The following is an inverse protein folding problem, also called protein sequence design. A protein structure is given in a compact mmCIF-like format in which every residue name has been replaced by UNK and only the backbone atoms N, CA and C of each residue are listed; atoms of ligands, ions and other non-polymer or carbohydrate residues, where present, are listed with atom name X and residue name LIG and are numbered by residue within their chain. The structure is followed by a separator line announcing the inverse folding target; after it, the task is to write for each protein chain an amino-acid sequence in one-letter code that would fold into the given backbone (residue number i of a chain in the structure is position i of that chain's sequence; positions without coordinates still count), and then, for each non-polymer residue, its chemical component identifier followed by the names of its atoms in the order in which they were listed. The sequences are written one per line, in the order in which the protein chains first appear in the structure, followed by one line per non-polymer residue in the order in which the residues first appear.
data_IF_850441556535
#
_entry.id   IF_850441556535
#
_cell.length_a   1.000
_cell.length_b   1.000
_cell.length_c   1.000
_cell.angle_alpha   90.00
_cell.angle_beta   90.00
_cell.angle_gamma   90.00
#
_symmetry.space_group_name_H-M   'P 1'
#
loop_
_entity.id
_entity.type
_entity.pdbx_description
1 polymer ?
#
# COMPACT_ATOMS: atom_id res chain seq x y z
N UNK A 1 33.59 -22.59 -40.55
CA UNK A 1 31.97 -22.28 -40.64
C UNK A 1 31.65 -20.99 -40.06
N UNK A 2 31.96 -20.36 -40.81
CA UNK A 2 31.33 -18.85 -40.20
C UNK A 2 30.02 -18.61 -40.36
N UNK A 3 29.16 -18.05 -39.32
CA UNK A 3 27.86 -17.99 -39.16
C UNK A 3 27.85 -16.75 -40.16
N UNK A 4 26.50 -16.99 -41.21
CA UNK A 4 26.21 -15.94 -42.07
C UNK A 4 26.12 -14.73 -41.65
N UNK A 5 26.34 -13.52 -41.80
CA UNK A 5 26.10 -11.92 -41.53
C UNK A 5 24.87 -12.03 -41.33
N UNK A 6 23.92 -12.49 -41.60
CA UNK A 6 22.40 -11.97 -41.05
C UNK A 6 22.25 -12.82 -39.91
N UNK A 7 22.39 -13.54 -39.71
CA UNK A 7 22.54 -14.30 -38.44
C UNK A 7 23.05 -13.49 -37.17
N UNK A 8 24.33 -13.09 -37.19
CA UNK A 8 25.06 -11.97 -36.25
C UNK A 8 24.34 -10.74 -36.34
N UNK A 9 23.64 -10.15 -37.22
CA UNK A 9 22.72 -9.06 -36.86
C UNK A 9 21.61 -9.38 -36.29
N UNK A 10 20.61 -10.49 -36.33
CA UNK A 10 19.70 -11.44 -36.01
C UNK A 10 20.24 -11.32 -34.50
N UNK A 11 20.94 -11.77 -34.13
CA UNK A 11 21.20 -12.36 -32.24
C UNK A 11 21.77 -10.86 -31.55
N UNK A 12 22.64 -9.57 -32.57
CA UNK A 12 22.62 -8.29 -31.63
C UNK A 12 21.34 -7.95 -31.74
N UNK A 13 19.92 -7.60 -32.47
CA UNK A 13 19.25 -6.97 -32.17
C UNK A 13 18.17 -7.79 -31.28
N UNK A 14 18.34 -8.87 -31.21
CA UNK A 14 17.76 -9.96 -30.21
C UNK A 14 18.59 -9.64 -28.94
N UNK A 15 19.43 -9.30 -29.00
CA UNK A 15 20.31 -9.00 -27.36
C UNK A 15 20.20 -7.64 -27.28
N UNK A 16 19.74 -6.60 -27.81
CA UNK A 16 19.38 -5.49 -27.54
C UNK A 16 18.04 -5.19 -27.17
N UNK A 17 17.04 -6.13 -27.83
CA UNK A 17 15.97 -6.49 -27.35
C UNK A 17 15.83 -6.43 -25.92
N UNK A 18 16.18 -7.41 -25.84
CA UNK A 18 16.64 -7.91 -24.53
C UNK A 18 16.98 -7.44 -23.17
N UNK A 19 18.17 -6.91 -23.28
CA UNK A 19 18.34 -5.65 -22.55
C UNK A 19 17.64 -4.50 -22.31
N UNK A 20 17.09 -4.01 -23.45
CA UNK A 20 15.99 -2.98 -23.54
C UNK A 20 14.92 -3.53 -22.41
N UNK A 21 14.19 -4.81 -22.62
CA UNK A 21 13.05 -5.36 -21.77
C UNK A 21 13.22 -5.33 -20.44
N UNK A 22 14.61 -5.72 -20.02
CA UNK A 22 15.00 -6.06 -19.03
C UNK A 22 15.86 -4.75 -18.07
N UNK A 23 15.99 -3.65 -18.69
CA UNK A 23 15.68 -2.05 -18.16
C UNK A 23 14.28 -1.92 -17.98
N UNK A 24 14.04 -1.81 -19.03
CA UNK A 24 12.32 -1.48 -18.65
C UNK A 24 11.34 -1.91 -17.56
N UNK A 25 11.47 -3.29 -17.40
CA UNK A 25 11.06 -4.11 -16.04
C UNK A 25 11.65 -3.30 -14.99
N UNK A 26 12.92 -3.54 -14.95
CA UNK A 26 14.20 -2.85 -13.55
C UNK A 26 13.42 -1.78 -13.54
N UNK A 27 13.27 -0.58 -14.49
CA UNK A 27 12.64 0.70 -14.01
C UNK A 27 11.01 0.50 -13.64
N UNK A 28 10.17 -0.19 -14.27
CA UNK A 28 8.90 -0.31 -13.99
C UNK A 28 9.32 -0.48 -12.38
N UNK A 29 9.63 -1.70 -11.81
CA UNK A 29 9.72 -2.55 -10.47
C UNK A 29 10.24 -1.32 -9.54
N UNK A 30 11.30 -0.47 -10.20
CA UNK A 30 12.05 0.46 -9.09
C UNK A 30 10.91 1.69 -9.09
N UNK A 31 10.10 1.84 -9.96
CA UNK A 31 9.00 3.18 -10.29
C UNK A 31 7.88 2.49 -8.94
N UNK A 32 7.53 1.42 -8.42
CA UNK A 32 6.93 1.28 -7.32
C UNK A 32 7.62 1.68 -6.16
N UNK A 33 6.02 2.16 -5.66
CA UNK A 33 6.53 2.87 -3.99
C UNK A 33 7.20 1.17 -2.70
N UNK A 34 7.94 2.01 -1.78
CA UNK A 34 8.37 0.64 -1.26
C UNK A 34 7.75 -0.09 -0.25
N UNK A 35 6.69 0.32 -0.05
CA UNK A 35 5.73 -0.66 0.60
C UNK A 35 5.22 -1.66 -0.61
N UNK A 36 4.25 -1.25 -1.25
CA UNK A 36 3.29 -1.44 -2.24
C UNK A 36 4.59 -2.82 -2.61
N UNK A 37 5.53 -2.26 -3.51
CA UNK A 37 6.42 -3.26 -4.15
C UNK A 37 6.73 -4.41 -3.30
N UNK A 38 7.26 -3.92 -1.77
CA UNK A 38 7.26 -5.44 -0.61
C UNK A 38 6.44 -6.13 -0.97
N UNK A 39 4.83 -5.65 -0.50
CA UNK A 39 3.55 -6.10 -0.45
C UNK A 39 3.44 -7.08 -1.68
N UNK A 40 3.46 -6.54 -2.90
CA UNK A 40 3.45 -6.96 -4.08
C UNK A 40 4.30 -8.26 -4.44
N UNK A 41 6.14 -8.24 -4.22
CA UNK A 41 6.06 -9.01 -4.26
C UNK A 41 6.31 -10.04 -3.68
N UNK A 42 6.23 -10.40 -2.19
CA UNK A 42 5.60 -11.47 -1.21
C UNK A 42 4.30 -11.79 -1.86
N UNK A 43 3.22 -10.90 -2.47
CA UNK A 43 2.29 -11.70 -2.69
C UNK A 43 2.35 -12.36 -3.91
N UNK A 44 3.10 -12.48 -4.80
CA UNK A 44 3.60 -13.19 -6.04
C UNK A 44 4.84 -14.25 -5.81
N UNK A 45 5.68 -14.32 -4.42
CA UNK A 45 6.65 -15.22 -4.31
C UNK A 45 6.33 -15.96 -3.67
N UNK A 46 5.50 -16.24 -2.17
CA UNK A 46 5.10 -16.62 -1.46
C UNK A 46 3.99 -17.80 -1.76
N UNK A 47 3.13 -17.38 -2.94
CA UNK A 47 2.71 -18.68 -3.81
C UNK A 47 3.01 -19.15 -4.54
N UNK A 48 4.18 -19.04 -4.84
CA UNK A 48 4.88 -19.72 -5.97
C UNK A 48 5.94 -20.40 -5.46
N UNK A 49 6.71 -20.52 -4.02
CA UNK A 49 7.21 -21.02 -2.95
C UNK A 49 6.22 -21.88 -2.77
N UNK A 50 5.16 -21.73 -2.09
CA UNK A 50 3.63 -23.02 -1.94
C UNK A 50 3.73 -24.09 -3.17
N UNK A 51 3.19 -23.46 -4.41
CA UNK A 51 3.47 -24.39 -5.18
C UNK A 51 4.61 -25.20 -5.65
N UNK A 52 5.89 -24.77 -5.78
CA UNK A 52 6.99 -25.33 -5.73
C UNK A 52 7.20 -27.14 -4.53
N UNK A 53 6.16 -27.28 -3.29
CA UNK A 53 6.27 -28.07 -2.54
C UNK A 53 6.90 -28.04 -1.10
N UNK A 54 7.41 -26.70 -1.55
CA UNK A 54 8.80 -26.43 0.00
C UNK A 54 8.16 -26.15 1.15
N UNK A 55 6.84 -26.00 0.92
CA UNK A 55 5.85 -25.64 2.52
C UNK A 55 4.74 -26.14 2.45
N UNK A 56 4.33 -27.13 3.32
CA UNK A 56 3.23 -28.34 3.50
C UNK A 56 1.50 -27.48 3.45
N UNK A 57 0.96 -26.97 2.70
CA UNK A 57 -0.39 -26.50 2.72
C UNK A 57 -1.05 -26.62 3.72
N UNK A 58 -0.91 -27.81 4.54
CA UNK A 58 -1.76 -27.75 6.23
C UNK A 58 -0.74 -27.25 6.98
N UNK A 59 0.38 -26.82 6.80
CA UNK A 59 1.12 -25.79 7.97
C UNK A 59 0.65 -24.46 7.98
N UNK A 60 -0.59 -23.99 6.97
CA UNK A 60 -0.83 -22.50 6.38
C UNK A 60 -1.99 -22.43 6.73
N UNK A 61 -3.12 -23.35 6.92
CA UNK A 61 -4.22 -23.13 7.77
C UNK A 61 -4.28 -22.52 8.66
N UNK A 62 -4.80 -21.54 9.08
CA UNK A 62 -4.53 -21.07 10.92
C UNK A 62 -5.34 -21.73 11.68
N UNK A 63 -5.28 -22.36 12.43
CA UNK A 63 -5.48 -23.46 13.70
C UNK A 63 -5.21 -22.78 14.08
N UNK A 64 -6.31 -21.96 14.90
CA UNK A 64 -6.44 -21.02 16.24
C UNK A 64 -5.89 -21.49 17.58
N UNK A 65 -5.50 -22.53 17.46
CA UNK A 65 -5.33 -23.77 18.35
C UNK A 65 -3.47 -23.36 18.67
N UNK A 66 -2.90 -23.43 17.36
CA UNK A 66 -1.33 -23.04 18.11
C UNK A 66 -1.36 -22.02 17.66
N UNK A 67 -1.94 -20.52 17.34
CA UNK A 67 -1.56 -19.14 17.38
C UNK A 67 -1.56 -18.75 19.38
N UNK A 68 -2.76 -19.09 19.71
CA UNK A 68 -2.90 -18.33 21.09
C UNK A 68 -1.53 -18.99 21.93
N UNK A 69 -1.06 -20.33 22.12
CA UNK A 69 -0.30 -21.21 22.62
C UNK A 69 1.04 -20.99 22.48
N UNK A 70 1.43 -20.98 20.83
CA UNK A 70 3.11 -20.83 21.11
C UNK A 70 4.09 -19.54 20.19
N UNK A 71 3.24 -18.35 20.11
CA UNK A 71 3.58 -17.28 19.70
C UNK A 71 4.20 -17.49 18.49
N UNK A 72 3.63 -18.15 17.37
CA UNK A 72 4.20 -18.08 15.89
C UNK A 72 3.43 -17.46 15.48
N UNK A 73 4.31 -15.93 15.45
CA UNK A 73 4.16 -14.92 14.26
C UNK A 73 4.25 -14.92 12.98
N UNK A 74 5.58 -15.67 12.60
CA UNK A 74 5.82 -15.88 11.06
C UNK A 74 4.54 -16.80 10.29
N UNK A 75 3.55 -17.29 11.09
CA UNK A 75 2.31 -18.07 10.68
C UNK A 75 1.21 -17.11 10.25
N UNK A 76 0.91 -16.39 10.42
CA UNK A 76 0.06 -15.17 10.26
C UNK A 76 0.54 -14.39 9.45
N UNK A 77 1.88 -14.33 9.36
CA UNK A 77 2.73 -13.54 8.24
C UNK A 77 2.55 -13.97 6.92
N UNK A 78 2.97 -15.35 6.80
CA UNK A 78 3.13 -16.34 5.74
C UNK A 78 1.20 -16.23 5.07
N UNK A 79 0.25 -16.71 6.16
CA UNK A 79 -0.85 -16.68 5.82
C UNK A 79 -1.65 -15.21 5.09
N UNK A 80 -1.06 -14.04 5.82
CA UNK A 80 -1.73 -12.64 4.98
C UNK A 80 -0.70 -12.63 3.55
N UNK A 81 -0.02 -13.49 3.15
CA UNK A 81 0.71 -12.96 1.58
C UNK A 81 0.35 -14.45 0.64
N UNK A 82 0.01 -15.70 1.47
CA UNK A 82 -0.52 -16.96 0.68
C UNK A 82 -1.61 -17.12 0.08
N UNK A 83 -1.51 -16.98 -1.39
CA UNK A 83 -2.76 -17.56 -1.57
C UNK A 83 -2.85 -18.56 -2.30
N UNK A 84 -3.98 -19.88 -1.95
CA UNK A 84 -3.95 -21.12 -2.37
C UNK A 84 -4.39 -21.21 -3.83
N UNK A 85 -3.33 -21.22 -5.28
CA UNK A 85 -3.11 -21.31 -6.01
C UNK A 85 -4.04 -22.96 -6.30
N UNK A 86 -4.75 -23.09 -6.58
CA UNK A 86 -6.29 -24.03 -7.37
C UNK A 86 -5.97 -23.86 -8.69
N UNK A 87 -6.04 -24.34 -9.49
CA UNK A 87 -6.71 -24.12 -11.39
C UNK A 87 -7.62 -23.89 -11.62
N UNK A 88 -9.25 -23.53 -10.51
CA UNK A 88 -10.01 -23.14 -10.23
C UNK A 88 -9.92 -21.73 -9.92
N UNK A 89 -8.77 -21.38 -9.05
CA UNK A 89 -8.91 -20.12 -8.28
C UNK A 89 -7.94 -19.01 -8.97
N UNK A 90 -7.16 -19.60 -9.98
CA UNK A 90 -5.94 -18.91 -10.54
C UNK A 90 -6.34 -17.34 -11.07
N UNK A 91 -7.78 -17.32 -12.08
CA UNK A 91 -7.89 -16.24 -12.35
C UNK A 91 -8.60 -14.37 -11.51
N UNK A 92 -9.12 -15.89 -10.15
CA UNK A 92 -9.35 -14.56 -9.22
C UNK A 92 -8.03 -13.81 -8.42
N UNK A 93 -7.34 -14.88 -8.08
CA UNK A 93 -5.82 -14.57 -7.89
C UNK A 93 -5.26 -13.76 -8.25
N UNK A 94 -5.06 -13.46 -9.77
CA UNK A 94 -4.86 -12.53 -10.79
C UNK A 94 -5.36 -11.24 -10.99
N UNK A 95 -6.52 -11.35 -10.47
CA UNK A 95 -7.50 -10.07 -10.83
C UNK A 95 -6.74 -9.18 -9.08
N UNK A 96 -7.27 -10.20 -8.05
CA UNK A 96 -6.36 -9.20 -6.47
C UNK A 96 -5.49 -9.13 -6.40
N UNK A 97 -4.36 -9.68 -7.36
CA UNK A 97 -2.96 -9.27 -7.32
C UNK A 97 -2.93 -8.31 -8.18
N UNK A 98 -3.93 -8.08 -9.07
CA UNK A 98 -4.21 -6.36 -9.99
C UNK A 98 -4.01 -5.64 -9.16
N UNK A 99 -5.23 -5.70 -8.25
CA UNK A 99 -6.27 -4.93 -7.11
C UNK A 99 -5.53 -4.57 -5.82
N UNK A 100 -4.82 -5.64 -5.82
CA UNK A 100 -3.07 -4.92 -4.83
C UNK A 100 -2.60 -4.26 -5.23
N UNK A 101 -1.86 -4.24 -6.38
CA UNK A 101 -0.96 -3.30 -7.14
C UNK A 101 -1.54 -2.03 -7.28
N UNK A 102 -2.64 -1.91 -8.03
CA UNK A 102 -3.14 -0.51 -7.97
C UNK A 102 -3.46 -0.19 -7.07
N UNK A 103 -4.55 -0.59 -6.20
CA UNK A 103 -4.82 0.66 -5.63
C UNK A 103 -3.43 0.61 -3.97
N UNK A 104 -2.93 0.03 -3.77
CA UNK A 104 -2.09 -0.20 -3.07
C UNK A 104 -0.99 1.26 -3.53
N UNK A 105 -0.49 1.21 -4.79
CA UNK A 105 0.45 2.02 -5.06
C UNK A 105 -0.41 3.45 -5.39
N UNK A 106 -1.77 3.82 -5.42
CA UNK A 106 -2.26 4.56 -5.30
C UNK A 106 -2.39 5.33 -4.26
N UNK A 107 -2.54 4.18 -3.10
CA UNK A 107 -2.82 4.82 -1.75
C UNK A 107 -1.14 5.06 -1.28
N UNK A 108 -0.23 4.87 -1.50
CA UNK A 108 0.94 4.85 -1.08
C UNK A 108 1.46 6.32 -1.99
N UNK A 109 1.41 6.43 -2.67
CA UNK A 109 1.35 7.48 -3.53
C UNK A 109 0.20 8.70 -3.59
N UNK A 110 -0.51 8.62 -3.20
CA UNK A 110 -1.91 9.94 -3.13
C UNK A 110 -1.61 10.20 -1.55
N UNK A 111 -2.31 9.47 -0.20
CA UNK A 111 -2.73 10.49 0.32
C UNK A 111 -1.48 9.90 1.85
N UNK A 112 -0.79 8.65 1.30
CA UNK A 112 0.32 8.62 2.13
C UNK A 112 1.48 8.84 1.67
N UNK A 113 1.90 9.96 0.61
CA UNK A 113 2.95 10.69 -0.34
C UNK A 113 3.61 11.02 0.91
N UNK A 114 5.08 10.25 0.48
CA UNK A 114 6.13 10.60 1.71
C UNK A 114 6.15 10.17 2.95
N UNK A 115 4.99 9.80 3.58
CA UNK A 115 4.77 8.83 4.80
C UNK A 115 4.32 7.61 4.59
N UNK A 116 5.50 6.49 4.09
CA UNK A 116 5.46 4.89 3.89
C UNK A 116 5.00 4.55 5.15
N UNK A 117 5.83 4.51 6.95
CA UNK A 117 5.23 4.46 7.81
C UNK A 117 3.97 4.55 8.55
N UNK A 118 3.35 5.22 8.02
CA UNK A 118 1.39 5.92 8.01
C UNK A 118 0.72 4.40 7.02
N UNK A 119 1.26 4.39 6.06
CA UNK A 119 0.96 3.63 5.31
C UNK A 119 0.86 1.74 5.44
N UNK A 120 2.13 1.93 5.89
CA UNK A 120 2.48 0.48 6.47
C UNK A 120 1.66 0.17 7.68
N UNK A 121 1.40 1.26 8.42
CA UNK A 121 0.36 1.04 10.06
C UNK A 121 -1.06 0.66 9.64
N UNK A 122 -1.25 1.53 8.68
CA UNK A 122 -2.56 1.21 8.15
C UNK A 122 -2.94 -0.66 7.72
N UNK A 123 -1.43 -1.09 7.03
CA UNK A 123 -1.90 -2.30 6.49
C UNK A 123 -1.66 -2.99 7.92
N UNK A 124 -0.78 -2.77 8.80
CA UNK A 124 -0.79 -3.40 10.45
C UNK A 124 -1.93 -3.85 11.07
N UNK A 125 -2.63 -2.36 10.95
CA UNK A 125 -3.94 -2.35 11.55
C UNK A 125 -5.02 -3.16 11.39
N UNK A 126 -5.16 -3.61 9.22
CA UNK A 126 -6.04 -4.02 8.36
C UNK A 126 -5.78 -5.67 8.87
N UNK A 127 -4.49 -6.23 8.76
CA UNK A 127 -3.84 -6.74 9.30
C UNK A 127 -4.26 -7.43 10.84
N UNK A 128 -4.40 -7.03 11.91
CA UNK A 128 -4.55 -7.38 12.91
C UNK A 128 -6.31 -7.64 13.57
N UNK A 129 -7.31 -6.56 12.44
CA UNK A 129 -8.43 -6.63 12.58
C UNK A 129 -9.09 -7.68 12.08
N UNK A 130 -8.59 -8.32 10.61
CA UNK A 130 -8.78 -9.02 9.69
C UNK A 130 -8.45 -10.53 10.02
N UNK A 131 -8.06 -10.51 11.07
CA UNK A 131 -7.40 -12.54 11.32
C UNK A 131 -6.63 -12.69 10.21
N UNK A 132 -6.10 -11.99 9.43
CA UNK A 132 -5.17 -12.67 8.67
C UNK A 132 -4.98 -12.87 7.09
N UNK A 133 -6.44 -12.87 7.15
CA UNK A 133 -7.13 -13.23 5.34
C UNK A 133 -6.51 -12.38 4.70
N UNK A 134 -6.12 -12.35 3.33
CA UNK A 134 -5.59 -11.75 2.16
C UNK A 134 -6.58 -11.09 0.97
N UNK A 135 -7.68 -11.98 1.35
CA UNK A 135 -8.93 -11.45 0.35
C UNK A 135 -9.90 -10.16 0.83
N UNK A 136 -10.06 -10.60 2.15
CA UNK A 136 -10.77 -8.88 2.66
C UNK A 136 -9.37 -7.49 3.36
N UNK A 137 -8.05 -8.03 3.21
CA UNK A 137 -7.46 -7.52 3.13
C UNK A 137 -7.11 -5.98 1.97
N UNK A 138 -7.38 -6.46 0.65
CA UNK A 138 -7.03 -6.19 -0.90
C UNK A 138 -8.47 -4.84 -0.63
N UNK A 139 -9.89 -5.97 -0.32
CA UNK A 139 -10.72 -4.81 -0.27
C UNK A 139 -10.65 -3.76 0.58
N UNK A 140 -10.35 -4.31 2.31
CA UNK A 140 -9.59 -3.21 2.95
C UNK A 140 -9.20 -2.10 2.65
N UNK A 141 -8.18 -1.95 1.60
CA UNK A 141 -7.27 -0.51 1.06
C UNK A 141 -8.00 -0.57 -0.10
N UNK A 142 -8.67 -0.78 -0.87
CA UNK A 142 -9.59 -0.77 -1.95
C UNK A 142 -10.64 0.37 -1.32
N UNK A 143 -11.57 -0.64 -0.45
CA UNK A 143 -12.48 0.54 0.46
C UNK A 143 -11.87 1.84 0.58
N UNK A 144 -10.53 1.53 1.42
CA UNK A 144 -10.15 3.01 1.59
C UNK A 144 -9.89 4.54 0.97
N UNK A 145 -8.98 3.39 -0.36
CA UNK A 145 -9.00 4.21 -1.34
C UNK A 145 -10.33 5.22 -2.18
N UNK A 146 -10.98 4.04 -2.18
CA UNK A 146 -12.34 4.68 -2.79
C UNK A 146 -13.12 5.76 -2.02
N UNK A 147 -13.15 5.17 -0.31
CA UNK A 147 -13.92 6.16 0.26
C UNK A 147 -12.71 7.95 0.52
N UNK A 148 -11.84 7.92 -0.21
CA UNK A 148 -10.89 9.01 0.15
C UNK A 148 -10.99 9.40 -1.46
N UNK A 149 -11.07 8.97 -2.38
CA UNK A 149 -11.40 9.42 -3.89
C UNK A 149 -12.82 9.48 -4.27
N UNK A 150 -14.01 9.72 -3.28
CA UNK A 150 -15.72 9.23 -3.78
C UNK A 150 -15.75 9.54 -5.09
N UNK A 151 -15.74 10.72 -5.51
CA UNK A 151 -15.85 11.60 -6.78
C UNK A 151 -15.21 11.17 -7.78
N UNK A 152 -13.87 10.23 -8.02
CA UNK A 152 -13.42 9.70 -8.86
C UNK A 152 -13.68 8.82 -9.73
N UNK A 153 -14.12 8.91 -11.09
CA UNK A 153 -14.56 7.84 -12.07
C UNK A 153 -13.68 6.83 -11.84
N UNK A 154 -13.49 5.47 -11.63
CA UNK A 154 -13.05 4.35 -11.68
C UNK A 154 -13.61 3.44 -13.19
N UNK A 155 -12.88 3.03 -14.11
CA UNK A 155 -13.46 1.91 -15.04
C UNK A 155 -12.76 0.56 -14.56
N UNK A 156 -14.27 -0.12 -14.81
CA UNK A 156 -14.21 -1.52 -14.04
C UNK A 156 -14.12 -2.00 -15.49
N UNK A 157 -14.45 -3.50 -15.44
CA UNK A 157 -14.38 -4.62 -16.57
C UNK A 157 -15.49 -4.25 -17.46
N UNK A 158 -15.06 -4.69 -18.57
CA UNK A 158 -15.97 -4.44 -20.06
C UNK A 158 -16.12 -2.84 -20.53
N UNK A 159 -15.82 -2.08 -19.67
CA UNK A 159 -15.70 -0.51 -20.15
C UNK A 159 -16.36 -0.06 -19.44
N UNK A 160 -16.95 -0.44 -18.31
CA UNK A 160 -18.16 0.12 -17.62
C UNK A 160 -17.71 1.36 -16.96
N UNK A 161 -18.15 2.30 -15.70
CA UNK A 161 -17.40 3.02 -15.18
C UNK A 161 -18.47 3.85 -14.28
N UNK A 162 -17.99 3.90 -12.89
CA UNK A 162 -18.76 4.25 -11.88
C UNK A 162 -17.65 5.31 -10.90
N UNK A 163 -18.21 5.92 -10.02
CA UNK A 163 -17.90 6.69 -8.79
C UNK A 163 -16.95 5.53 -8.19
N UNK A 164 -15.88 5.56 -7.73
CA UNK A 164 -15.05 5.09 -7.29
C UNK A 164 -15.32 4.56 -6.00
N UNK A 165 -16.47 4.75 -5.26
CA UNK A 165 -17.79 4.94 -3.60
C UNK A 165 -18.30 3.28 -4.44
N UNK A 166 -18.85 3.20 -5.01
CA UNK A 166 -19.45 2.10 -5.53
C UNK A 166 -18.75 0.51 -5.95
N UNK A 167 -17.31 1.07 -6.46
CA UNK A 167 -16.30 -0.21 -6.51
C UNK A 167 -16.12 -1.68 -5.31
N UNK A 168 -16.26 -0.91 -4.14
CA UNK A 168 -16.46 -2.27 -3.42
C UNK A 168 -17.49 -3.24 -3.15
N UNK A 169 -18.65 -2.29 -3.41
CA UNK A 169 -19.63 -3.36 -3.29
C UNK A 169 -20.04 -4.09 -5.08
N UNK A 170 -19.73 -2.95 -5.69
CA UNK A 170 -19.53 -4.27 -7.03
C UNK A 170 -18.81 -5.65 -7.20
N UNK A 171 -17.69 -5.51 -6.34
CA UNK A 171 -16.52 -6.42 -6.21
C UNK A 171 -17.61 -7.36 -5.62
N UNK A 172 -17.97 -7.32 -4.28
CA UNK A 172 -18.65 -8.28 -3.41
C UNK A 172 -20.07 -8.68 -4.42
N UNK A 173 -20.93 -8.06 -5.18
CA UNK A 173 -21.87 -8.80 -6.22
C UNK A 173 -21.21 -9.39 -6.78
N UNK A 174 -19.48 -9.19 -7.79
CA UNK A 174 -19.27 -10.50 -8.75
C UNK A 174 -18.99 -11.67 -8.40
N UNK A 175 -18.23 -11.18 -7.02
CA UNK A 175 -17.80 -12.26 -6.14
C UNK A 175 -18.62 -13.24 -5.56
N UNK A 176 -19.76 -13.10 -5.39
CA UNK A 176 -20.95 -13.49 -4.95
C UNK A 176 -21.65 -14.72 -6.06
N UNK A 177 -21.73 -14.05 -6.98
CA UNK A 177 -21.90 -14.49 -8.40
C UNK A 177 -20.84 -15.88 -8.78
N UNK A 178 -19.66 -15.20 -8.75
CA UNK A 178 -18.75 -16.56 -10.00
C UNK A 178 -18.41 -17.51 -8.17
N UNK A 179 -18.67 -17.06 -7.09
CA UNK A 179 -18.06 -18.21 -5.78
C UNK A 179 -18.74 -18.03 -4.94
N UNK A 180 -20.20 -17.56 -5.09
CA UNK A 180 -21.39 -18.14 -4.32
C UNK A 180 -21.05 -17.89 -2.87
N UNK A 181 -20.39 -16.92 -2.76
CA UNK A 181 -19.65 -16.42 -1.26
C UNK A 181 -19.29 -15.13 -1.30
N UNK A 182 -19.74 -14.24 -0.24
CA UNK A 182 -19.00 -12.62 -0.11
C UNK A 182 -18.56 -12.26 1.02
N UNK A 183 -18.55 -13.07 2.27
CA UNK A 183 -18.21 -12.72 3.26
C UNK A 183 -17.12 -12.15 3.84
N UNK A 184 -16.25 -12.69 3.13
CA UNK A 184 -14.77 -12.34 3.66
C UNK A 184 -14.68 -10.87 2.78
N UNK A 185 -15.29 -10.39 1.76
CA UNK A 185 -15.48 -9.21 1.39
C UNK A 185 -16.10 -8.21 1.98
N UNK A 186 -17.30 -8.50 2.88
CA UNK A 186 -18.21 -7.96 3.77
C UNK A 186 -16.85 -7.43 5.12
N UNK A 187 -16.53 -8.79 5.79
CA UNK A 187 -15.75 -7.74 6.50
C UNK A 187 -13.92 -7.00 6.00
N UNK A 188 -14.02 -6.83 5.09
CA UNK A 188 -12.70 -6.39 3.96
C UNK A 188 -13.24 -4.99 3.68
N UNK A 189 -14.72 -4.76 3.76
CA UNK A 189 -15.38 -3.79 3.95
C UNK A 189 -15.50 -2.60 4.93
N UNK A 190 -16.08 -3.62 6.59
CA UNK A 190 -16.27 -3.24 7.70
C UNK A 190 -15.11 -2.94 8.02
N UNK A 191 -13.83 -3.75 8.19
CA UNK A 191 -12.92 -3.09 8.50
C UNK A 191 -12.30 -1.95 7.98
N UNK A 192 -11.94 -1.60 6.53
CA UNK A 192 -11.76 -0.65 5.94
C UNK A 192 -12.94 0.91 5.98
N UNK A 193 -13.87 0.40 6.42
CA UNK A 193 -14.87 1.78 6.91
C UNK A 193 -14.00 1.89 8.65
N UNK A 194 -13.71 0.62 9.36
CA UNK A 194 -13.42 0.80 10.92
C UNK A 194 -12.11 1.89 10.48
N UNK A 195 -11.23 1.68 10.14
CA UNK A 195 -10.45 2.58 9.84
C UNK A 195 -10.66 3.78 9.27
N UNK A 196 -11.30 3.70 8.38
CA UNK A 196 -11.34 5.68 7.72
C UNK A 196 -12.11 6.31 8.34
N UNK A 197 -13.16 5.29 9.81
CA UNK A 197 -14.00 6.13 10.46
C UNK A 197 -13.12 6.66 11.73
N UNK A 198 -12.14 6.10 12.29
CA UNK A 198 -10.92 6.02 13.41
C UNK A 198 -9.68 7.10 12.91
N UNK A 199 -9.58 7.30 11.32
CA UNK A 199 -8.50 8.14 11.15
C UNK A 199 -8.92 9.20 10.42
N UNK A 200 -10.11 9.39 10.16
CA UNK A 200 -10.50 10.64 8.97
C UNK A 200 -11.71 11.51 10.20
N UNK A 201 -13.16 10.29 10.20
CA UNK A 201 -14.28 11.00 10.40
C UNK A 201 -14.05 11.56 12.44
N UNK A 202 -13.57 10.15 12.81
CA UNK A 202 -13.17 10.71 14.54
C UNK A 202 -12.80 11.79 14.75
N UNK A 203 -11.40 12.57 14.25
CA UNK A 203 -10.73 13.59 14.16
C UNK A 203 -11.80 14.65 13.88
N UNK A 204 -12.40 14.43 12.81
CA UNK A 204 -13.14 15.43 12.34
C UNK A 204 -14.46 15.91 12.86
N UNK A 205 -14.85 15.21 13.36
CA UNK A 205 -16.42 15.21 14.25
C UNK A 205 -16.28 15.80 15.73
N UNK A 206 -14.91 15.40 16.48
CA UNK A 206 -14.59 15.22 17.92
C UNK A 206 -13.72 16.11 17.81
N UNK A 207 -13.12 16.80 17.08
CA UNK A 207 -12.21 17.30 17.01
C UNK A 207 -10.95 17.03 17.97
N UNK A 208 -10.58 15.81 18.40
CA UNK A 208 -9.82 14.89 19.08
C UNK A 208 -8.35 14.95 18.91
N UNK A 209 -7.50 14.18 19.56
CA UNK A 209 -6.11 13.60 18.98
C UNK A 209 -6.37 12.40 18.39
N UNK A 210 -5.75 12.19 17.28
CA UNK A 210 -5.61 11.52 15.89
C UNK A 210 -5.76 9.43 16.89
N UNK A 211 -6.63 8.83 17.07
CA UNK A 211 -6.69 8.10 18.25
C UNK A 211 -5.80 6.68 17.33
N UNK A 212 -5.18 6.81 16.11
CA UNK A 212 -4.24 6.09 15.18
C UNK A 212 -3.35 6.44 15.32
N UNK A 213 -2.22 6.94 15.96
CA UNK A 213 -1.18 7.71 15.95
C UNK A 213 -0.05 5.97 15.75
N UNK A 214 0.52 6.75 14.11
CA UNK A 214 1.26 5.70 13.94
C UNK A 214 2.73 5.75 15.22
N UNK A 215 3.28 4.12 15.70
CA UNK A 215 3.84 4.41 16.61
C UNK A 215 5.29 4.62 16.24
N UNK A 216 5.75 5.50 16.83
CA UNK A 216 7.55 6.08 16.48
C UNK A 216 8.25 5.10 16.14
N UNK A 217 8.50 3.67 16.33
CA UNK A 217 9.24 1.99 15.89
C UNK A 217 9.49 2.57 14.51
N UNK A 218 8.07 2.87 13.52
CA UNK A 218 7.94 2.67 12.36
C UNK A 218 8.90 3.54 11.78
N UNK A 219 8.66 4.68 12.00
CA UNK A 219 9.28 6.04 11.84
C UNK A 219 11.05 6.04 11.87
N UNK A 220 11.01 4.77 12.70
CA UNK A 220 12.68 4.68 12.76
C UNK A 220 13.54 3.49 11.76
N UNK A 221 12.64 2.77 10.95
CA UNK A 221 12.62 2.31 9.88
C UNK A 221 12.40 2.45 8.53
N UNK A 222 11.08 3.74 8.38
CA UNK A 222 10.98 3.87 7.08
C UNK A 222 10.87 5.49 7.90
N UNK A 223 11.57 6.31 7.46
CA UNK A 223 11.77 7.80 7.67
C UNK A 223 10.63 8.65 7.02
N UNK A 224 9.93 9.75 7.43
CA UNK A 224 8.86 10.19 6.38
C UNK A 224 9.85 11.15 6.06
N UNK A 225 10.20 11.32 4.30
CA UNK A 225 10.95 12.13 3.47
C UNK A 225 10.34 13.19 3.42
N UNK A 226 9.19 13.11 3.67
CA UNK A 226 8.68 15.08 3.88
C UNK A 226 8.76 15.06 5.67
N UNK A 227 9.39 16.14 6.80
CA UNK A 227 9.67 16.55 7.58
C UNK A 227 8.31 17.16 8.44
N UNK A 228 7.95 16.42 9.99
CA UNK A 228 7.33 17.19 10.24
C UNK A 228 5.72 16.82 10.57
N UNK A 229 5.31 16.14 11.49
CA UNK A 229 3.70 15.44 11.83
C UNK A 229 3.26 16.72 11.40
N UNK A 230 2.19 16.85 10.35
CA UNK A 230 1.54 17.60 10.19
C UNK A 230 -0.04 16.49 10.29
N UNK A 231 -1.10 16.53 11.36
CA UNK A 231 -2.11 16.16 11.27
C UNK A 231 -2.90 16.66 10.40
N UNK A 232 -4.09 15.85 9.60
CA UNK A 232 -5.01 16.42 8.87
C UNK A 232 -5.99 17.81 9.87
N UNK A 233 -5.36 18.95 9.09
CA UNK A 233 -6.23 19.89 9.39
C UNK A 233 -5.43 20.97 9.88
N UNK A 234 -4.16 20.25 10.80
CA UNK A 234 -3.06 22.07 10.58
C UNK A 234 -2.17 22.40 9.67
N UNK A 235 -2.16 23.60 9.51
CA UNK A 235 -1.34 24.13 8.76
C UNK A 235 -0.10 23.37 8.73
N UNK A 236 0.65 23.56 6.97
CA UNK A 236 2.14 23.08 6.80
C UNK A 236 3.08 23.99 7.63
N UNK A 237 3.66 23.37 8.72
CA UNK A 237 4.84 24.15 9.27
C UNK A 237 5.03 24.50 7.60
N UNK A 238 5.66 25.56 7.72
CA UNK A 238 6.28 26.69 6.24
C UNK A 238 7.56 25.81 6.26
N UNK A 239 7.86 25.48 4.68
CA UNK A 239 8.89 25.02 4.21
C UNK A 239 10.18 25.92 5.05
N UNK A 240 10.83 25.09 5.88
CA UNK A 240 11.91 25.93 6.57
C UNK A 240 13.16 25.81 5.14
N UNK A 241 13.27 26.34 4.32
CA UNK A 241 14.39 26.86 3.41
C UNK A 241 15.81 26.58 4.40
N UNK A 242 16.46 25.15 4.04
CA UNK A 242 17.47 25.07 4.35
C UNK A 242 18.13 26.06 3.53
N UNK A 243 18.43 27.09 4.61
CA UNK A 243 19.20 27.97 3.35
C UNK A 243 20.92 27.21 3.60
N UNK A 244 21.41 26.96 2.48
CA UNK A 244 22.78 26.42 2.88
C UNK A 244 23.81 27.91 2.69
N UNK A 245 23.93 28.56 3.76
CA UNK A 245 24.60 29.55 4.12
C UNK A 245 25.64 29.64 5.32
N UNK A 246 26.11 29.07 5.51
CA UNK A 246 26.97 29.11 6.88
C UNK A 246 28.26 30.42 6.60
N UNK A 247 28.45 31.56 7.58
CA UNK A 247 29.08 32.55 7.75
C UNK A 247 28.62 33.94 7.32
N UNK A 248 27.75 34.81 7.90
CA UNK A 248 28.48 35.79 8.66
C UNK A 248 27.84 36.50 9.78
N UNK A 249 27.80 36.79 11.13
CA UNK A 249 27.07 37.14 12.09
C UNK A 249 26.88 38.97 11.85
N UNK A 250 26.24 39.16 11.44
CA UNK A 250 26.07 41.09 12.12
C UNK A 250 25.06 41.04 12.82
N UNK A 251 25.25 41.97 14.01
CA UNK A 251 24.23 41.72 14.90
C UNK A 251 23.83 43.49 14.53
N UNK A 252 23.04 43.98 13.92
CA UNK A 252 22.71 45.52 13.60
C UNK A 252 21.51 45.86 15.03
N UNK A 253 21.84 46.60 15.93
CA UNK A 253 20.87 47.65 16.24
C UNK A 253 19.90 47.10 16.92
N UNK A 254 19.62 47.14 18.53
CA UNK A 254 18.25 47.52 18.92
C UNK A 254 17.94 48.74 18.94
N UNK A 255 16.78 49.05 18.10
CA UNK A 255 16.66 50.69 18.33
C UNK A 255 15.45 51.49 19.62
N UNK A 256 15.97 51.96 20.44
CA UNK A 256 15.24 52.13 21.24
C UNK A 256 14.16 53.12 20.94
N UNK A 257 12.62 52.88 21.64
CA UNK A 257 11.67 53.69 21.25
C UNK A 257 11.53 55.09 21.64
N UNK A 258 11.05 56.08 21.26
CA UNK A 258 11.25 57.69 21.65
C UNK A 258 9.50 57.34 22.35
N UNK A 259 9.48 57.59 23.80
CA UNK A 259 8.00 57.67 24.13
C UNK A 259 7.52 59.11 23.88
N UNK A 260 7.06 59.24 23.49
CA UNK A 260 6.46 61.18 23.39
C UNK A 260 5.56 60.92 24.82
N UNK A 261 6.36 62.16 25.42
CA UNK A 261 5.66 63.31 26.19
C UNK A 261 4.70 64.51 26.01
N UNK A 262 3.43 64.59 26.34
CA UNK A 262 2.37 65.90 26.17
C UNK A 262 2.93 66.81 27.07
#
# INVERSE_FOLDING_TARGET
MDLPFQTRKLAKVAGESAVMASNDFGDWYRGIPLVSRCWFTASVVVPLIGKLGLVSPLSMILHWEMFAYHFQVWRPLTALVYYPISPQTGFHYLINLYFLYSYSTRLETGIFDGRPADYLFMLIFNWLCLVLLMDPMILSVLYVWCQLNKDQIVQFWFGTQFKAMYLPWVLVAFNLIIRGGGFSELLGILVGHLYFFLMFKYPQDFGGTVFLSTPQFLYKYLPNRRGGVAGFGMAPAGRRRVDDNQELHHRWGQGHTLRGDN
#
